data_IF_769086381288
#
_entry.id   IF_769086381288
#
_cell.length_a   1.000
_cell.length_b   1.000
_cell.length_c   1.000
_cell.angle_alpha   90.00
_cell.angle_beta   90.00
_cell.angle_gamma   90.00
#
_symmetry.space_group_name_H-M   'P 1'
#
loop_
_entity.id
_entity.type
_entity.pdbx_description
1 polymer ?
#
# COMPACT_ATOMS: atom_id res chain seq x y z
N UNK A 1 4.66 -7.47 -9.24
CA UNK A 1 4.49 -6.35 -9.82
C UNK A 1 4.44 -6.86 -11.20
N UNK A 2 5.55 -6.82 -12.19
CA UNK A 2 5.66 -7.47 -13.14
C UNK A 2 5.20 -9.06 -13.51
N UNK A 3 5.25 -9.57 -13.00
CA UNK A 3 4.36 -11.17 -13.07
C UNK A 3 2.78 -11.05 -12.95
N UNK A 4 2.36 -10.10 -12.05
CA UNK A 4 0.98 -9.86 -11.84
C UNK A 4 0.24 -9.05 -13.17
N UNK A 5 1.07 -8.39 -14.06
CA UNK A 5 0.92 -7.79 -15.24
C UNK A 5 1.33 -8.18 -16.44
N UNK A 6 2.20 -9.50 -16.09
CA UNK A 6 2.73 -10.22 -17.56
C UNK A 6 2.11 -9.62 -18.58
N UNK A 7 0.95 -9.94 -18.96
CA UNK A 7 -0.27 -10.08 -20.03
C UNK A 7 -0.65 -8.75 -20.18
N UNK A 8 -0.50 -8.02 -19.75
CA UNK A 8 -1.19 -6.48 -19.95
C UNK A 8 -0.11 -5.35 -20.25
N UNK A 9 -0.45 -3.98 -21.30
CA UNK A 9 -0.10 -3.14 -21.49
C UNK A 9 -0.37 -2.11 -19.97
N UNK A 10 0.54 -1.83 -19.60
CA UNK A 10 0.75 -0.77 -18.52
C UNK A 10 0.59 0.67 -18.94
N UNK A 11 -0.25 1.44 -18.34
CA UNK A 11 -0.35 3.41 -18.71
C UNK A 11 0.24 3.90 -17.98
N UNK A 12 0.64 4.86 -18.44
CA UNK A 12 2.07 5.25 -17.86
C UNK A 12 1.85 6.25 -16.14
N UNK A 13 0.10 6.19 -15.80
CA UNK A 13 -0.25 7.16 -14.72
C UNK A 13 -0.87 5.82 -13.96
N UNK A 14 -0.46 4.65 -14.27
CA UNK A 14 -1.13 3.29 -13.36
C UNK A 14 -0.23 3.51 -11.71
N UNK A 15 1.25 3.90 -12.28
CA UNK A 15 2.21 3.69 -11.35
C UNK A 15 1.87 5.10 -9.99
N UNK A 16 1.34 6.08 -10.53
CA UNK A 16 0.89 7.15 -9.80
C UNK A 16 -0.35 6.74 -8.79
N UNK A 17 -1.35 6.14 -9.37
CA UNK A 17 -2.55 5.34 -8.30
C UNK A 17 -2.75 4.69 -8.11
N UNK A 18 -0.98 3.59 -8.20
CA UNK A 18 -0.67 2.81 -7.02
C UNK A 18 -0.19 2.77 -5.95
N UNK A 19 0.38 4.13 -6.44
CA UNK A 19 1.30 5.01 -5.64
C UNK A 19 0.44 5.38 -4.02
N UNK A 20 -0.87 6.12 -4.81
CA UNK A 20 -1.50 6.62 -4.01
C UNK A 20 -2.80 5.73 -2.93
N UNK A 21 -2.98 4.79 -3.62
CA UNK A 21 -3.53 3.56 -3.33
C UNK A 21 -3.00 2.82 -2.20
N UNK A 22 -1.51 3.03 -2.20
CA UNK A 22 -0.64 2.13 -1.61
C UNK A 22 -0.43 2.97 -0.13
N UNK A 23 0.36 4.71 -0.48
CA UNK A 23 0.00 5.61 1.02
C UNK A 23 -1.44 5.19 1.37
N UNK A 24 -2.18 5.56 1.71
CA UNK A 24 -3.28 5.56 2.39
C UNK A 24 -3.42 4.15 3.01
N UNK A 25 -3.10 2.71 2.16
CA UNK A 25 -3.15 1.11 3.23
C UNK A 25 -1.68 1.83 4.14
N UNK A 26 -0.89 2.45 4.08
CA UNK A 26 0.25 2.52 4.81
C UNK A 26 -0.37 3.40 5.93
N UNK A 27 -1.10 4.56 5.65
CA UNK A 27 -1.22 5.35 6.95
C UNK A 27 -2.60 4.96 7.48
N UNK A 28 -3.28 4.03 7.17
CA UNK A 28 -4.14 3.03 7.82
C UNK A 28 -3.47 2.12 8.63
N UNK A 29 -2.68 1.63 8.37
CA UNK A 29 -1.47 0.55 8.80
C UNK A 29 -1.37 1.44 10.43
N UNK A 30 -0.71 2.45 10.06
CA UNK A 30 -0.20 3.31 11.26
C UNK A 30 -0.76 3.32 12.36
N UNK A 31 -2.26 4.57 11.74
CA UNK A 31 -2.92 4.18 12.49
C UNK A 31 -3.63 3.30 13.47
N UNK A 32 -3.47 2.14 12.96
CA UNK A 32 -4.45 0.78 13.55
C UNK A 32 -2.67 0.25 14.41
N UNK A 33 -1.93 0.56 14.11
CA UNK A 33 -0.94 0.59 14.87
C UNK A 33 -0.47 1.47 16.19
N UNK A 34 -0.96 2.68 16.15
CA UNK A 34 -0.58 3.53 17.07
C UNK A 34 -2.41 3.64 17.60
N UNK A 35 -3.61 3.46 17.46
CA UNK A 35 -4.68 3.12 18.29
C UNK A 35 -4.41 1.91 19.52
N UNK A 36 -3.49 1.07 18.68
CA UNK A 36 -2.60 -0.33 19.94
C UNK A 36 -1.80 -0.04 20.18
N UNK A 37 -1.16 1.44 20.84
CA UNK A 37 0.30 2.15 21.35
C UNK A 37 1.44 1.64 21.16
N UNK A 38 1.15 1.09 19.89
CA UNK A 38 2.63 0.61 18.92
C UNK A 38 3.07 1.94 18.11
N UNK A 39 5.02 1.79 18.35
CA UNK A 39 5.48 2.27 17.05
C UNK A 39 5.89 1.48 15.92
N UNK A 40 5.82 0.00 16.48
CA UNK A 40 5.90 -0.46 15.15
C UNK A 40 4.77 -0.98 14.02
N UNK A 41 4.74 -0.96 12.93
CA UNK A 41 4.02 -1.43 11.92
C UNK A 41 4.17 -2.89 11.93
N UNK A 42 2.74 -3.58 12.12
CA UNK A 42 2.66 -5.08 12.31
C UNK A 42 2.49 -5.40 10.95
N UNK A 43 2.47 -6.82 9.95
CA UNK A 43 1.53 -7.15 9.29
C UNK A 43 0.23 -7.61 9.90
N UNK A 44 -0.44 -7.56 10.93
CA UNK A 44 -1.45 -7.17 11.43
C UNK A 44 -2.27 -5.78 11.37
N UNK A 45 -1.70 -5.05 10.86
CA UNK A 45 -1.79 -3.55 10.66
C UNK A 45 -2.18 -3.55 9.36
N UNK A 46 -2.01 -3.55 8.66
CA UNK A 46 -2.00 -3.92 7.00
C UNK A 46 -3.04 -4.40 6.65
#
# INVERSE_FOLDING_TARGET
MKDALAEKNVAGDFYEALDEEVEELLEEAAARAEANGRKTVQPRDL
#
